data_IF_503629611737
#
_entry.id   IF_503629611737
#
_cell.length_a   1.000
_cell.length_b   1.000
_cell.length_c   1.000
_cell.angle_alpha   90.00
_cell.angle_beta   90.00
_cell.angle_gamma   90.00
#
_symmetry.space_group_name_H-M   'P 1'
#
loop_
_entity.id
_entity.type
_entity.pdbx_description
1 polymer ?
#
# COMPACT_ATOMS: atom_id res chain seq x y z
N UNK A 1 -10.61 -36.25 -70.93
CA UNK A 1 -10.88 -36.97 -69.65
C UNK A 1 -10.78 -35.56 -68.51
N UNK A 2 -12.00 -34.76 -68.43
CA UNK A 2 -11.36 -33.70 -66.97
C UNK A 2 -11.82 -34.93 -65.65
N UNK A 3 -11.41 -34.55 -64.38
CA UNK A 3 -11.29 -32.70 -63.62
C UNK A 3 -10.97 -32.33 -62.74
N UNK A 4 -10.42 -31.28 -62.37
CA UNK A 4 -10.22 -30.50 -61.31
C UNK A 4 -9.59 -29.86 -60.44
N UNK A 5 -8.88 -29.38 -60.28
CA UNK A 5 -8.61 -28.81 -58.81
C UNK A 5 -10.36 -27.91 -58.65
N UNK A 6 -10.13 -27.66 -57.13
CA UNK A 6 -9.38 -26.82 -56.31
C UNK A 6 -9.76 -27.21 -54.72
N UNK A 7 -8.53 -26.40 -54.27
CA UNK A 7 -8.88 -25.32 -52.98
C UNK A 7 -9.42 -26.46 -51.30
N UNK A 8 -8.36 -26.70 -50.26
CA UNK A 8 -8.53 -26.50 -49.32
C UNK A 8 -7.41 -26.10 -48.48
N UNK A 9 -7.05 -25.19 -48.26
CA UNK A 9 -7.07 -24.17 -46.54
C UNK A 9 -7.02 -24.92 -45.76
N UNK A 10 -5.65 -24.92 -45.06
CA UNK A 10 -4.82 -25.42 -43.63
C UNK A 10 -4.08 -24.18 -43.61
N UNK A 11 -5.01 -22.62 -43.40
CA UNK A 11 -4.37 -22.05 -42.08
C UNK A 11 -4.41 -22.49 -40.96
N UNK A 12 -3.67 -23.15 -40.42
CA UNK A 12 -4.22 -23.54 -38.81
C UNK A 12 -3.59 -22.43 -38.24
N UNK A 13 -4.61 -21.73 -37.60
CA UNK A 13 -4.48 -20.68 -36.40
C UNK A 13 -3.12 -20.68 -35.61
N UNK A 14 -1.79 -20.03 -36.16
CA UNK A 14 -1.18 -18.92 -34.72
C UNK A 14 -2.20 -17.93 -34.06
N UNK A 15 -3.09 -18.20 -33.43
CA UNK A 15 -3.37 -17.24 -32.65
C UNK A 15 -3.01 -17.92 -30.87
N UNK A 16 -1.42 -18.30 -31.33
CA UNK A 16 -0.90 -18.15 -30.10
C UNK A 16 -1.28 -17.18 -29.06
N UNK A 17 -2.43 -16.92 -28.21
CA UNK A 17 -2.83 -16.18 -27.36
C UNK A 17 -1.82 -15.23 -26.81
N UNK A 18 -2.13 -13.74 -27.20
CA UNK A 18 -1.67 -12.79 -26.01
C UNK A 18 -2.52 -13.31 -25.05
N UNK A 19 -1.82 -14.26 -24.62
CA UNK A 19 -2.26 -14.12 -22.97
C UNK A 19 -2.33 -12.86 -22.12
N UNK A 20 -3.27 -12.01 -22.51
CA UNK A 20 -3.21 -10.96 -21.20
C UNK A 20 -3.24 -11.47 -20.13
N UNK A 21 -1.92 -11.35 -19.32
CA UNK A 21 -1.95 -11.33 -18.36
C UNK A 21 -2.89 -11.21 -17.45
N UNK A 22 -3.02 -12.24 -16.59
CA UNK A 22 -4.39 -11.87 -15.96
C UNK A 22 -3.56 -10.75 -15.02
N UNK A 23 -4.31 -9.71 -14.22
CA UNK A 23 -3.87 -8.39 -14.47
C UNK A 23 -2.94 -8.72 -12.49
N UNK A 24 -1.44 -8.42 -13.02
CA UNK A 24 -1.15 -8.32 -11.78
C UNK A 24 -1.64 -7.57 -10.70
N UNK A 25 -2.37 -8.31 -9.57
CA UNK A 25 -2.67 -7.18 -8.73
C UNK A 25 -1.89 -6.23 -7.99
N UNK A 26 -2.07 -5.19 -8.06
CA UNK A 26 -1.05 -4.05 -8.01
C UNK A 26 -0.17 -4.02 -6.76
N UNK A 27 0.15 -5.26 -6.13
CA UNK A 27 1.03 -5.18 -5.05
C UNK A 27 2.30 -6.56 -4.78
N UNK A 28 2.74 -7.28 -5.67
CA UNK A 28 3.25 -8.13 -5.60
C UNK A 28 4.34 -8.51 -5.30
N UNK A 29 5.17 -7.26 -4.81
CA UNK A 29 6.53 -6.61 -4.75
C UNK A 29 7.14 -6.36 -3.14
N UNK A 30 5.01 -6.35 -2.63
CA UNK A 30 5.38 -6.07 -0.91
C UNK A 30 5.18 -6.68 -0.45
N UNK A 31 6.69 -7.54 0.56
CA UNK A 31 6.93 -8.23 1.84
C UNK A 31 7.46 -7.68 2.57
N UNK A 32 6.70 -7.84 4.24
CA UNK A 32 7.30 -7.46 4.90
C UNK A 32 8.43 -7.79 5.45
N UNK A 33 8.75 -8.88 5.30
CA UNK A 33 10.22 -9.67 5.46
C UNK A 33 11.11 -9.40 4.85
N UNK A 34 11.02 -9.07 3.12
CA UNK A 34 12.24 -9.04 2.02
C UNK A 34 11.49 -7.59 1.41
N UNK A 35 11.55 -6.16 2.00
CA UNK A 35 11.61 -5.15 1.57
C UNK A 35 12.22 -4.58 0.43
N UNK A 36 12.20 -4.50 -0.74
CA UNK A 36 13.42 -4.05 -1.94
C UNK A 36 14.17 -3.19 -1.37
N UNK A 37 15.67 -3.13 -1.41
CA UNK A 37 16.71 -2.41 -0.87
C UNK A 37 16.74 -1.16 -1.55
N UNK A 38 16.55 -1.07 -2.50
CA UNK A 38 16.65 -0.36 -3.91
C UNK A 38 15.72 0.98 -3.83
N UNK A 39 14.52 0.28 -3.17
CA UNK A 39 12.91 1.09 -2.61
C UNK A 39 13.23 1.92 -1.22
N UNK A 40 14.38 1.21 -0.79
CA UNK A 40 14.17 1.74 0.72
C UNK A 40 14.81 3.32 1.24
N UNK A 41 13.66 3.96 1.37
CA UNK A 41 13.59 5.91 1.61
C UNK A 41 13.67 6.27 2.46
N UNK A 42 12.83 7.73 2.76
CA UNK A 42 11.98 8.05 3.25
C UNK A 42 10.88 8.30 3.29
N UNK A 43 9.84 7.85 3.15
CA UNK A 43 8.46 8.26 3.12
C UNK A 43 8.17 9.37 2.39
N UNK A 44 8.40 10.42 3.12
CA UNK A 44 7.99 12.21 3.12
C UNK A 44 8.59 12.20 1.76
N UNK A 45 9.89 11.69 1.62
CA UNK A 45 10.55 12.26 0.09
C UNK A 45 10.25 11.35 -0.62
N UNK A 46 10.03 10.32 -0.89
CA UNK A 46 9.75 9.06 -2.05
C UNK A 46 8.05 9.94 -2.50
N UNK A 47 7.52 10.74 -1.56
CA UNK A 47 6.04 11.04 -1.42
C UNK A 47 5.98 12.52 -2.40
N UNK A 48 6.68 13.36 -2.12
CA UNK A 48 7.26 15.08 -2.47
C UNK A 48 7.34 14.53 -3.75
N UNK A 49 8.44 13.19 -3.91
CA UNK A 49 8.82 13.86 -5.35
C UNK A 49 7.80 13.08 -6.60
N UNK A 50 7.38 12.08 -6.12
CA UNK A 50 6.12 11.85 -7.07
C UNK A 50 5.12 13.03 -7.02
N UNK A 51 5.06 13.86 -6.14
CA UNK A 51 3.91 15.07 -6.60
C UNK A 51 4.96 16.41 -7.71
N UNK A 52 5.98 16.20 -7.11
CA UNK A 52 6.99 17.19 -8.21
C UNK A 52 6.94 16.79 -9.41
N UNK A 53 7.03 15.17 -9.92
CA UNK A 53 7.00 14.91 -11.05
C UNK A 53 5.70 14.93 -11.47
N UNK A 54 4.43 14.70 -10.81
CA UNK A 54 2.96 15.02 -11.29
C UNK A 54 2.49 16.43 -11.82
N UNK A 55 2.99 17.03 -11.28
CA UNK A 55 3.28 18.80 -11.23
C UNK A 55 3.75 19.05 -12.66
N UNK A 56 5.21 18.16 -12.59
CA UNK A 56 6.25 18.47 -14.29
C UNK A 56 4.82 17.59 -15.28
N UNK A 57 4.24 16.71 -15.36
CA UNK A 57 3.29 16.15 -16.10
C UNK A 57 4.42 14.84 -16.51
N UNK A 58 5.24 14.43 -15.75
CA UNK A 58 5.97 13.03 -15.68
C UNK A 58 5.56 12.08 -14.88
N UNK A 59 4.36 11.48 -16.09
CA UNK A 59 3.49 10.60 -15.35
C UNK A 59 3.87 8.93 -15.02
N UNK A 60 4.44 8.96 -15.91
CA UNK A 60 5.42 7.40 -15.43
C UNK A 60 6.03 7.32 -14.58
N UNK A 61 7.23 9.03 -14.13
CA UNK A 61 7.84 8.55 -12.95
C UNK A 61 7.22 9.11 -11.26
N UNK A 62 5.95 9.74 -11.84
CA UNK A 62 5.02 10.16 -10.62
C UNK A 62 4.23 9.08 -10.23
N UNK A 63 3.99 8.21 -11.01
CA UNK A 63 3.10 6.43 -10.48
C UNK A 63 4.59 6.18 -10.01
N UNK A 64 5.99 5.67 -10.45
CA UNK A 64 6.03 5.13 -9.82
C UNK A 64 6.66 4.71 -8.54
N UNK A 65 6.77 6.47 -8.10
CA UNK A 65 7.46 7.18 -6.93
C UNK A 65 6.19 6.90 -5.88
N UNK A 66 4.76 7.13 -6.58
CA UNK A 66 3.47 6.99 -5.45
C UNK A 66 3.14 5.67 -5.27
N UNK A 67 3.91 4.85 -6.22
CA UNK A 67 3.78 3.16 -5.82
C UNK A 67 4.62 2.65 -4.79
N UNK A 68 5.44 3.28 -4.86
CA UNK A 68 7.11 3.38 -4.21
C UNK A 68 6.23 3.68 -2.23
N UNK A 69 5.74 4.93 -2.47
CA UNK A 69 5.63 5.85 -0.93
C UNK A 69 4.20 4.85 -0.46
N UNK A 70 3.28 4.29 -1.29
CA UNK A 70 2.56 3.80 -0.34
C UNK A 70 2.84 2.07 0.07
N UNK A 71 3.99 1.84 -0.83
CA UNK A 71 4.48 0.50 -0.22
C UNK A 71 5.39 0.82 0.86
N UNK A 72 6.69 1.55 1.49
CA UNK A 72 6.87 2.61 2.07
C UNK A 72 6.14 2.76 3.55
N UNK A 73 4.51 3.58 3.49
CA UNK A 73 3.70 3.19 4.15
C UNK A 73 3.28 2.11 4.89
N UNK A 74 3.20 1.09 3.82
CA UNK A 74 2.52 -0.10 4.72
C UNK A 74 3.60 -0.43 5.02
N UNK A 75 4.73 -0.66 5.06
CA UNK A 75 6.32 -0.52 5.51
C UNK A 75 6.38 -0.33 7.41
N UNK A 76 5.91 0.92 6.68
CA UNK A 76 5.83 1.69 8.48
C UNK A 76 4.94 1.20 9.50
N UNK A 77 3.65 0.95 8.61
CA UNK A 77 2.51 0.27 9.56
C UNK A 77 2.51 -0.80 10.57
N UNK A 78 3.17 -2.01 9.40
CA UNK A 78 3.20 -2.98 9.69
C UNK A 78 4.31 -3.24 10.77
N UNK A 79 5.17 -2.71 10.63
CA UNK A 79 6.56 -2.31 11.41
C UNK A 79 5.98 -1.96 13.02
N UNK A 80 5.50 -0.83 12.94
CA UNK A 80 4.66 -0.19 14.16
C UNK A 80 3.80 -1.76 14.53
N UNK A 81 2.55 -2.08 13.93
CA UNK A 81 2.00 -3.05 14.02
C UNK A 81 2.74 -4.38 14.97
N UNK A 82 3.97 -4.76 14.48
CA UNK A 82 4.80 -5.65 14.44
C UNK A 82 5.66 -5.44 15.87
N UNK A 83 5.76 -4.08 16.35
CA UNK A 83 6.39 -4.15 17.72
C UNK A 83 5.66 -3.84 18.57
N UNK A 84 4.21 -3.08 18.56
CA UNK A 84 3.17 -3.30 19.16
C UNK A 84 2.90 -4.32 19.43
N UNK A 85 2.67 -5.48 19.12
CA UNK A 85 2.37 -6.84 19.43
C UNK A 85 2.80 -7.59 20.30
N UNK A 86 3.84 -7.42 19.63
CA UNK A 86 5.43 -8.59 20.34
C UNK A 86 5.97 -7.58 21.49
N UNK A 87 5.38 -6.45 22.18
CA UNK A 87 5.73 -5.49 22.91
C UNK A 87 4.83 -5.31 23.89
N UNK A 88 3.50 -5.96 23.60
CA UNK A 88 2.20 -5.90 24.28
C UNK A 88 2.32 -6.97 25.43
N UNK A 89 2.87 -8.00 25.40
CA UNK A 89 3.21 -8.45 27.13
C UNK A 89 4.09 -8.67 27.84
N UNK A 90 4.85 -7.51 27.53
CA UNK A 90 5.93 -6.51 28.65
C UNK A 90 5.40 -7.36 30.08
N UNK A 91 6.02 -8.26 30.45
CA UNK A 91 5.37 -8.84 31.85
C UNK A 91 5.40 -7.73 32.88
N UNK A 92 4.45 -7.93 33.87
CA UNK A 92 4.37 -7.14 35.25
C UNK A 92 5.73 -7.79 36.02
N UNK A 93 6.80 -7.36 36.09
CA UNK A 93 7.76 -8.09 37.30
C UNK A 93 7.15 -8.40 38.50
N UNK A 94 7.60 -9.80 38.52
CA UNK A 94 7.01 -10.26 40.28
C UNK A 94 7.00 -8.94 41.30
N UNK A 95 6.18 -9.01 42.01
CA UNK A 95 5.54 -8.59 42.90
C UNK A 95 7.04 -8.33 43.93
N UNK A 96 7.46 -7.39 44.59
CA UNK A 96 8.42 -6.98 45.77
C UNK A 96 8.16 -7.75 46.81
N UNK A 97 8.29 -8.71 47.47
CA UNK A 97 8.41 -8.87 48.56
C UNK A 97 8.71 -8.03 49.98
N UNK A 98 8.13 -7.02 50.05
CA UNK A 98 8.49 -6.00 50.81
C UNK A 98 6.98 -5.19 51.56
N UNK A 99 7.77 -4.74 52.83
CA UNK A 99 6.15 -4.22 53.56
C UNK A 99 5.79 -2.70 53.38
N UNK A 100 6.09 -2.35 52.12
CA UNK A 100 4.94 -1.13 51.39
C UNK A 100 3.65 -1.19 51.09
N UNK A 101 2.87 0.30 51.38
CA UNK A 101 2.09 0.13 51.21
C UNK A 101 0.98 -0.88 49.75
N UNK A 102 0.14 -1.33 49.96
CA UNK A 102 -0.61 -2.08 48.43
C UNK A 102 -0.46 -0.95 47.32
N UNK A 103 -1.19 0.02 47.94
CA UNK A 103 -1.51 1.39 47.04
C UNK A 103 -0.08 1.71 45.94
N UNK A 104 0.94 2.15 47.08
CA UNK A 104 2.10 3.08 46.42
C UNK A 104 2.72 1.65 45.54
N UNK A 105 2.86 0.19 45.58
CA UNK A 105 3.38 -0.92 45.10
C UNK A 105 2.15 -1.23 43.58
N UNK A 106 1.34 -0.68 43.73
CA UNK A 106 0.37 -1.12 42.48
C UNK A 106 0.83 -0.05 41.33
N UNK A 107 1.16 1.26 41.97
CA UNK A 107 1.30 2.75 40.93
C UNK A 107 2.77 2.67 40.47
N UNK A 108 3.84 2.10 41.24
CA UNK A 108 5.13 1.49 40.58
C UNK A 108 5.50 0.73 40.03
N UNK A 109 4.47 -0.62 39.91
CA UNK A 109 4.29 -1.50 39.07
C UNK A 109 3.92 -1.15 37.64
N UNK A 110 2.87 -0.25 37.49
CA UNK A 110 2.36 0.31 36.61
C UNK A 110 3.30 0.88 35.64
N UNK A 111 3.99 2.02 36.65
CA UNK A 111 5.06 2.59 35.55
C UNK A 111 6.25 1.66 35.03
N UNK A 112 6.96 0.88 35.84
CA UNK A 112 7.39 -0.27 35.35
C UNK A 112 7.18 -1.13 34.11
N UNK A 113 5.78 -1.19 34.30
CA UNK A 113 4.96 -2.10 32.97
C UNK A 113 5.36 -0.61 31.44
N UNK A 114 5.27 0.21 31.86
CA UNK A 114 4.62 1.23 31.03
C UNK A 114 6.92 1.38 30.65
N UNK A 115 7.40 1.38 31.42
CA UNK A 115 9.08 1.71 30.90
C UNK A 115 9.41 0.31 30.12
N UNK A 116 9.05 -0.75 30.94
CA UNK A 116 9.23 -2.04 29.93
C UNK A 116 8.70 -2.24 28.73
N UNK A 117 7.96 -1.66 28.27
CA UNK A 117 7.15 -1.53 27.12
C UNK A 117 7.43 -0.74 26.29
N UNK A 118 8.26 0.47 26.80
CA UNK A 118 9.25 1.31 25.90
C UNK A 118 10.72 1.23 25.72
N UNK A 119 10.90 0.43 26.44
CA UNK A 119 12.41 -0.26 26.44
C UNK A 119 12.01 -1.65 25.32
N UNK A 120 11.42 -2.07 25.20
CA UNK A 120 11.10 -3.21 24.29
C UNK A 120 10.48 -2.69 22.61
N UNK A 121 9.44 -2.04 22.84
CA UNK A 121 9.30 -1.15 21.67
C UNK A 121 10.50 -0.24 20.94
N UNK A 122 11.85 0.13 21.63
CA UNK A 122 12.84 1.35 21.33
C UNK A 122 13.41 0.05 20.68
N UNK A 123 13.90 -0.94 21.18
CA UNK A 123 14.69 -2.19 20.65
C UNK A 123 14.34 -2.49 19.56
N UNK A 124 13.02 -2.78 19.16
CA UNK A 124 12.11 -3.31 18.26
C UNK A 124 12.37 -3.10 17.00
N UNK A 125 12.05 -1.66 17.42
CA UNK A 125 11.81 -0.57 16.47
C UNK A 125 13.38 -0.31 15.04
N UNK A 126 14.67 0.04 16.43
CA UNK A 126 15.81 -0.26 16.29
C UNK A 126 16.21 -1.27 15.12
N UNK A 127 15.46 -2.41 15.27
CA UNK A 127 15.98 -3.38 14.21
C UNK A 127 15.63 -3.59 12.98
N UNK A 128 14.53 -2.79 12.82
CA UNK A 128 13.03 -2.72 11.11
C UNK A 128 14.25 -1.45 10.19
N UNK A 129 13.94 -2.19 9.25
CA UNK A 129 14.36 -0.98 8.33
C UNK A 129 13.70 0.48 8.11
N UNK A 130 12.32 0.13 8.66
CA UNK A 130 11.59 1.49 8.28
C UNK A 130 11.52 2.63 9.58
N UNK A 131 12.27 2.00 10.79
CA UNK A 131 12.38 3.04 11.47
C UNK A 131 14.15 3.75 11.31
N UNK A 132 15.08 2.90 10.22
CA UNK A 132 16.11 3.63 10.38
C UNK A 132 15.84 4.84 8.96
N UNK A 133 15.06 5.15 8.51
CA UNK A 133 14.60 6.12 7.92
C UNK A 133 14.27 7.20 8.44
N UNK A 134 13.99 8.66 8.58
CA UNK A 134 13.74 9.82 8.53
C UNK A 134 11.96 9.90 8.95
N UNK A 135 11.30 9.73 9.67
CA UNK A 135 9.97 9.45 10.24
C UNK A 135 9.07 10.83 9.24
N UNK A 136 7.91 10.35 8.62
CA UNK A 136 7.03 11.41 7.75
C UNK A 136 6.76 12.03 8.74
N UNK A 137 5.99 13.40 8.30
CA UNK A 137 5.52 14.32 8.95
C UNK A 137 3.59 13.94 9.29
N UNK A 138 3.04 14.36 10.11
CA UNK A 138 1.83 14.18 10.48
C UNK A 138 1.38 14.46 9.74
N UNK A 139 1.43 15.48 8.78
CA UNK A 139 0.79 16.22 7.63
C UNK A 139 0.99 15.09 6.62
N UNK A 140 1.83 14.59 6.19
CA UNK A 140 2.14 13.35 5.02
C UNK A 140 1.15 12.19 5.72
N UNK A 141 1.40 11.89 7.43
CA UNK A 141 0.60 10.66 7.47
C UNK A 141 -0.44 10.45 7.36
N UNK A 142 -1.06 11.97 7.71
CA UNK A 142 -2.77 12.10 7.65
C UNK A 142 -2.93 11.87 6.08
N UNK A 143 -2.50 12.27 5.09
CA UNK A 143 -2.62 12.15 3.27
C UNK A 143 -2.70 10.73 3.56
N UNK A 144 -2.09 9.94 3.83
CA UNK A 144 -1.73 8.64 3.64
C UNK A 144 -3.37 8.29 4.29
N UNK A 145 -3.72 8.19 5.65
CA UNK A 145 -4.52 8.04 6.04
C UNK A 145 -5.84 8.37 5.21
N UNK A 146 -6.09 9.48 4.83
CA UNK A 146 -7.36 9.86 3.97
C UNK A 146 -7.54 9.00 2.62
N UNK A 147 -5.78 8.37 2.24
CA UNK A 147 -6.03 7.93 0.78
C UNK A 147 -5.83 9.22 -0.23
N UNK A 148 -5.10 10.37 0.19
CA UNK A 148 -5.02 10.88 -0.91
C UNK A 148 -4.12 10.86 -1.73
N UNK A 149 -2.71 10.02 -2.15
CA UNK A 149 -2.04 9.06 -3.06
C UNK A 149 -2.65 8.67 -3.89
N UNK A 150 -4.41 8.06 -3.70
CA UNK A 150 -4.93 7.14 -4.62
C UNK A 150 -5.54 8.59 -5.46
N UNK A 151 -5.78 9.84 -5.21
CA UNK A 151 -6.58 10.53 -6.28
C UNK A 151 -5.51 10.85 -7.33
N UNK A 152 -4.30 11.15 -6.50
CA UNK A 152 -3.08 11.59 -7.48
C UNK A 152 -2.87 10.48 -8.61
N UNK A 153 -2.78 8.95 -8.05
CA UNK A 153 -2.72 7.69 -8.93
C UNK A 153 -3.40 7.75 -10.14
N UNK A 154 -4.97 7.89 -9.60
CA UNK A 154 -5.66 7.70 -10.30
C UNK A 154 -5.64 8.56 -11.56
N UNK A 155 -5.18 9.82 -11.21
CA UNK A 155 -5.33 10.66 -12.67
C UNK A 155 -3.51 10.36 -13.57
N UNK A 156 -2.71 9.77 -12.68
CA UNK A 156 -1.60 9.49 -13.45
C UNK A 156 -1.70 8.17 -14.20
N UNK A 157 -2.17 7.36 -13.65
CA UNK A 157 -2.60 6.11 -14.38
C UNK A 157 -3.81 6.08 -15.83
N UNK A 158 -4.41 7.56 -15.70
CA UNK A 158 -5.53 7.39 -16.61
C UNK A 158 -4.44 8.40 -17.57
N UNK A 159 -3.68 8.73 -17.37
CA UNK A 159 -2.37 9.84 -18.47
C UNK A 159 -1.65 8.68 -19.14
N UNK A 160 -1.18 8.03 -18.29
CA UNK A 160 -0.53 7.12 -18.76
C UNK A 160 -0.97 5.65 -19.45
N UNK A 161 -2.64 5.68 -19.53
CA UNK A 161 -3.14 5.19 -20.36
C UNK A 161 -3.17 3.47 -19.63
N UNK A 162 -3.03 3.74 -18.66
CA UNK A 162 -3.42 2.35 -17.88
C UNK A 162 -4.76 2.02 -16.40
N UNK A 163 -5.49 1.93 -17.25
CA UNK A 163 -7.49 2.27 -17.16
C UNK A 163 -7.26 1.39 -15.96
N UNK A 164 -6.92 0.52 -16.14
CA UNK A 164 -7.49 -0.99 -14.68
C UNK A 164 -7.15 -0.42 -13.29
N UNK A 165 -5.79 -0.04 -13.66
CA UNK A 165 -5.04 0.43 -12.35
C UNK A 165 -5.81 2.13 -12.08
N UNK A 166 -6.40 2.81 -13.10
CA UNK A 166 -6.38 4.21 -12.63
C UNK A 166 -7.86 4.18 -11.90
N UNK A 167 -8.46 2.61 -12.53
CA UNK A 167 -10.20 2.24 -11.44
C UNK A 167 -9.88 2.14 -10.56
N UNK A 168 -8.99 0.57 -10.37
CA UNK A 168 -8.57 0.88 -8.85
C UNK A 168 -8.20 1.53 -7.70
N UNK A 169 -7.95 2.44 -8.20
CA UNK A 169 -7.40 4.07 -7.37
C UNK A 169 -8.50 5.11 -7.59
N UNK A 170 -9.43 4.79 -8.23
CA UNK A 170 -10.53 5.53 -8.19
C UNK A 170 -11.93 5.45 -7.12
N UNK A 171 -11.84 4.37 -7.15
CA UNK A 171 -12.52 3.38 -6.45
C UNK A 171 -11.76 3.09 -4.83
N UNK A 172 -10.32 2.88 -4.62
CA UNK A 172 -9.86 3.02 -3.31
C UNK A 172 -10.45 4.55 -2.65
N UNK A 173 -10.17 5.49 -3.25
CA UNK A 173 -10.15 6.53 -2.93
C UNK A 173 -11.51 7.15 -2.43
N UNK A 174 -12.51 6.70 -3.57
CA UNK A 174 -13.99 7.17 -2.77
C UNK A 174 -14.80 6.24 -1.87
N UNK A 175 -13.96 5.37 -1.18
CA UNK A 175 -14.19 4.48 0.50
C UNK A 175 -14.42 5.20 1.07
N UNK A 176 -13.49 6.15 0.90
CA UNK A 176 -12.76 7.29 2.01
C UNK A 176 -13.35 8.86 1.73
N UNK A 177 -14.13 9.15 0.71
CA UNK A 177 -14.60 10.18 0.45
C UNK A 177 -15.88 10.43 -0.78
N UNK A 178 -16.71 9.58 -0.22
CA UNK A 178 -17.82 9.12 -0.78
C UNK A 178 -18.84 10.63 -1.57
N UNK A 179 -18.23 12.17 -1.16
CA UNK A 179 -19.25 12.99 -1.29
C UNK A 179 -18.19 13.51 -2.48
N UNK A 180 -16.73 12.96 -2.80
CA UNK A 180 -15.80 13.76 -4.01
C UNK A 180 -16.90 13.84 -5.20
N UNK A 181 -17.05 14.80 -5.81
CA UNK A 181 -18.22 14.67 -6.89
C UNK A 181 -17.11 14.52 -8.45
N UNK A 182 -16.09 14.91 -8.06
CA UNK A 182 -15.16 14.88 -8.96
C UNK A 182 -14.62 13.78 -9.71
N UNK A 183 -14.63 12.62 -8.51
CA UNK A 183 -14.12 11.38 -8.18
C UNK A 183 -14.95 10.72 -9.01
N UNK A 184 -16.21 11.21 -8.58
CA UNK A 184 -17.40 10.44 -9.11
C UNK A 184 -18.00 10.06 -10.33
N UNK A 185 -17.70 11.69 -10.58
CA UNK A 185 -17.70 11.52 -12.43
C UNK A 185 -16.54 10.57 -13.09
N UNK A 186 -14.98 10.85 -12.85
CA UNK A 186 -14.66 10.17 -13.42
C UNK A 186 -14.79 8.21 -13.10
N UNK A 187 -15.29 8.24 -12.20
CA UNK A 187 -15.99 6.30 -11.69
C UNK A 187 -16.97 6.08 -12.31
N UNK A 188 -17.93 6.93 -13.11
CA UNK A 188 -19.00 6.88 -13.97
C UNK A 188 -18.72 6.65 -15.17
N UNK A 189 -17.41 7.67 -16.08
CA UNK A 189 -16.78 7.31 -16.84
C UNK A 189 -16.28 5.91 -17.12
N UNK A 190 -15.70 5.75 -16.31
CA UNK A 190 -15.05 4.14 -15.96
C UNK A 190 -16.33 2.82 -16.17
N UNK A 191 -17.20 3.18 -15.23
CA UNK A 191 -18.08 2.47 -15.20
C UNK A 191 -19.02 2.55 -16.80
N UNK A 192 -18.75 3.69 -17.81
CA UNK A 192 -19.01 3.20 -19.20
C UNK A 192 -18.32 2.24 -20.06
N UNK A 193 -17.09 2.18 -20.01
CA UNK A 193 -16.30 1.26 -20.11
C UNK A 193 -16.38 -0.48 -20.61
N UNK A 194 -16.36 -0.91 -21.38
CA UNK A 194 -16.41 -2.17 -20.94
C UNK A 194 -15.78 -3.36 -20.39
N UNK A 195 -15.70 -4.07 -19.35
CA UNK A 195 -15.00 -4.66 -18.86
C UNK A 195 -14.46 -3.99 -17.63
N UNK A 196 -14.65 -2.81 -17.47
CA UNK A 196 -14.66 -1.91 -15.94
C UNK A 196 -14.71 -2.65 -14.52
N UNK A 197 -15.95 -3.33 -14.16
CA UNK A 197 -16.22 -3.96 -13.45
C UNK A 197 -15.16 -4.91 -12.81
N UNK A 198 -14.84 -5.67 -13.35
CA UNK A 198 -13.07 -6.21 -12.99
C UNK A 198 -12.15 -5.72 -12.50
N UNK A 199 -12.15 -4.13 -12.82
CA UNK A 199 -10.98 -3.15 -11.78
C UNK A 199 -11.40 -2.53 -10.54
N UNK A 200 -12.92 -2.95 -10.58
CA UNK A 200 -13.18 -2.55 -9.55
C UNK A 200 -12.83 -2.86 -7.69
N UNK A 201 -11.63 -2.39 -7.88
CA UNK A 201 -10.67 -3.36 -6.17
C UNK A 201 -10.76 -2.31 -5.25
N UNK A 202 -10.87 -3.05 -4.01
CA UNK A 202 -10.06 -1.91 -3.02
C UNK A 202 -8.77 -2.13 -2.80
N UNK A 203 -7.68 -1.43 -2.99
CA UNK A 203 -5.93 -1.79 -2.94
C UNK A 203 -5.89 -1.77 -1.73
N UNK A 204 -7.03 -1.39 -0.75
CA UNK A 204 -6.23 -1.71 0.56
C UNK A 204 -6.79 -2.97 1.49
N UNK A 205 -7.78 -3.27 0.69
CA UNK A 205 -8.09 -4.87 1.52
C UNK A 205 -7.07 -5.84 1.25
N UNK A 206 -6.79 -6.51 2.76
CA UNK A 206 -5.38 -7.23 2.83
C UNK A 206 -6.00 -8.98 2.53
N UNK A 207 -5.52 -9.23 1.31
CA UNK A 207 -5.37 -10.70 1.14
C UNK A 207 -5.16 -11.38 2.55
N UNK A 208 -6.37 -12.02 2.50
CA UNK A 208 -5.96 -13.15 3.83
C UNK A 208 -4.92 -14.27 3.18
N UNK A 209 -3.66 -14.05 3.55
CA UNK A 209 -3.11 -15.12 3.55
C UNK A 209 -2.95 -16.01 4.50
#
# INVERSE_FOLDING_TARGET
>A
MGPRSPAAALLVLLCAGCVLSPGRAQYERYSFRSFPRDELMPLESAYRHALDQYSGEHWAESVGYLEVSLRLHRLLRDSEAFCHRNCSAATPAPAPSGPASPASHRELRLFGGVLRRAQCLKRCKQGLPAFRQSQPSRAVLADFQQREPYKFLQFAYFKANDLPKAIAAAHTYLLKHPEDEMMKRNMEYYKSLPGAEDHIKDLETKSYE
#
